data_IF_680545277706
#
_entry.id   IF_680545277706
#
_cell.length_a   1.000
_cell.length_b   1.000
_cell.length_c   1.000
_cell.angle_alpha   90.00
_cell.angle_beta   90.00
_cell.angle_gamma   90.00
#
_symmetry.space_group_name_H-M   'P 1'
#
loop_
_entity.id
_entity.type
_entity.pdbx_description
1 polymer ?
#
# COMPACT_ATOMS: atom_id res chain seq x y z
N UNK A 1 -5.07 4.12 -40.63
CA UNK A 1 -4.82 3.01 -39.40
C UNK A 1 -5.17 3.94 -38.56
N UNK A 2 -6.51 2.88 -37.23
CA UNK A 2 -7.32 2.54 -36.94
C UNK A 2 -6.36 2.71 -35.47
N UNK A 3 -5.66 3.02 -34.57
CA UNK A 3 -5.13 2.94 -33.43
C UNK A 3 -6.34 2.71 -31.98
N UNK A 4 -7.01 1.96 -32.27
CA UNK A 4 -8.04 2.00 -31.07
C UNK A 4 -7.51 2.54 -29.66
N UNK A 5 -7.93 3.46 -28.98
CA UNK A 5 -7.17 3.65 -27.38
C UNK A 5 -7.69 2.46 -26.70
N UNK A 6 -6.42 1.52 -25.82
CA UNK A 6 -7.01 0.24 -25.69
C UNK A 6 -6.91 1.18 -24.30
N UNK A 7 -8.32 0.71 -23.65
CA UNK A 7 -8.62 1.05 -22.21
C UNK A 7 -7.68 0.52 -21.42
N UNK A 8 -7.16 1.65 -20.51
CA UNK A 8 -6.28 0.94 -19.07
C UNK A 8 -6.82 -0.21 -18.22
N UNK A 9 -5.94 -1.29 -18.35
CA UNK A 9 -6.49 -2.15 -17.29
C UNK A 9 -6.90 -1.93 -16.01
N UNK A 10 -7.50 -2.75 -15.69
CA UNK A 10 -8.39 -2.64 -14.42
C UNK A 10 -8.02 -3.68 -13.62
N UNK A 11 -7.38 -3.36 -12.22
CA UNK A 11 -7.22 -4.08 -11.55
C UNK A 11 -7.88 -3.82 -9.74
N UNK A 12 -8.21 -5.07 -9.20
CA UNK A 12 -8.90 -5.14 -7.93
C UNK A 12 -7.93 -5.37 -6.64
N UNK A 13 -7.69 -4.56 -5.64
CA UNK A 13 -6.91 -4.97 -4.49
C UNK A 13 -6.36 -6.01 -4.36
N UNK A 14 -6.82 -7.47 -4.54
CA UNK A 14 -6.39 -8.68 -4.41
C UNK A 14 -5.72 -9.20 -5.54
N UNK A 15 -5.86 -8.43 -6.96
CA UNK A 15 -4.77 -8.67 -7.90
C UNK A 15 -3.56 -7.83 -7.50
N UNK A 16 -3.45 -7.05 -6.85
CA UNK A 16 -2.56 -5.93 -6.42
C UNK A 16 -1.51 -6.94 -5.26
N UNK A 17 -2.54 -7.21 -4.08
CA UNK A 17 -1.98 -7.38 -2.95
C UNK A 17 -0.40 -8.56 -3.24
N UNK A 18 -0.91 -9.70 -4.51
CA UNK A 18 0.17 -10.33 -4.39
C UNK A 18 1.22 -10.24 -5.18
N UNK A 19 1.60 -9.06 -5.53
CA UNK A 19 2.61 -8.35 -6.48
C UNK A 19 3.42 -7.70 -5.68
N UNK A 20 4.24 -8.65 -4.59
CA UNK A 20 4.98 -7.85 -2.79
C UNK A 20 5.93 -8.49 -2.63
N UNK A 21 6.58 -8.63 -3.82
CA UNK A 21 7.72 -9.81 -3.91
C UNK A 21 8.95 -8.73 -4.28
N UNK A 22 10.45 -8.85 -4.31
CA UNK A 22 11.51 -8.20 -4.95
C UNK A 22 11.91 -7.73 -6.36
N UNK A 23 11.21 -9.15 -6.95
CA UNK A 23 11.17 -9.14 -8.60
C UNK A 23 9.53 -9.33 -9.22
N UNK A 24 8.62 -8.67 -8.70
CA UNK A 24 7.39 -8.39 -8.55
C UNK A 24 6.77 -7.62 -7.55
N UNK A 25 7.27 -6.59 -7.89
CA UNK A 25 6.43 -5.26 -6.94
C UNK A 25 5.60 -4.07 -7.30
N UNK A 26 4.07 -4.35 -7.30
CA UNK A 26 3.13 -3.51 -7.91
C UNK A 26 2.94 -2.71 -6.65
N UNK A 27 2.74 -1.16 -6.96
CA UNK A 27 2.06 -0.31 -5.86
C UNK A 27 1.12 0.43 -6.80
N UNK A 28 0.06 1.72 -5.81
CA UNK A 28 -0.97 2.26 -5.93
C UNK A 28 -0.67 3.37 -5.43
N UNK A 29 -0.72 4.43 -6.65
CA UNK A 29 -0.71 5.80 -6.55
C UNK A 29 -1.92 6.50 -6.95
N UNK A 30 -2.73 6.92 -6.19
CA UNK A 30 -4.15 8.27 -6.33
C UNK A 30 -4.78 7.17 -7.44
N UNK A 31 -5.17 5.71 -6.88
CA UNK A 31 -5.72 4.84 -7.53
C UNK A 31 -5.40 4.81 -9.10
N UNK A 32 -4.27 4.71 -9.58
CA UNK A 32 -3.05 4.08 -10.47
C UNK A 32 -2.29 3.16 -10.06
N UNK A 33 -1.91 1.89 -10.77
CA UNK A 33 -1.35 0.84 -10.30
C UNK A 33 -0.11 1.08 -10.84
N UNK A 34 0.99 0.80 -10.29
CA UNK A 34 2.37 1.17 -11.12
C UNK A 34 3.36 -0.55 -11.02
N UNK A 35 3.93 -1.21 -11.78
CA UNK A 35 4.53 -1.64 -11.76
C UNK A 35 5.87 -1.36 -11.72
N UNK A 36 6.33 -1.33 -10.22
CA UNK A 36 8.18 -0.37 -9.93
C UNK A 36 8.93 -1.38 -9.69
N UNK A 37 8.98 -2.88 -10.42
CA UNK A 37 9.86 -3.94 -10.26
C UNK A 37 11.56 -3.48 -10.55
N UNK A 38 11.10 -2.55 -12.10
CA UNK A 38 13.05 -3.11 -12.56
C UNK A 38 13.72 -1.39 -11.92
N UNK A 39 12.41 -0.44 -11.21
CA UNK A 39 13.14 0.63 -10.93
C UNK A 39 13.11 0.99 -9.16
N UNK A 40 13.51 -0.68 -8.37
CA UNK A 40 13.17 -0.89 -7.00
C UNK A 40 15.25 -0.46 -7.05
N UNK A 41 16.29 -1.21 -8.34
CA UNK A 41 17.27 -0.98 -7.60
C UNK A 41 17.74 0.79 -8.03
N UNK A 42 17.30 1.69 -8.95
CA UNK A 42 17.16 2.72 -9.40
C UNK A 42 16.90 3.73 -8.60
N UNK A 43 16.00 3.44 -7.80
CA UNK A 43 15.42 4.51 -6.76
C UNK A 43 16.58 5.23 -5.96
N UNK A 44 16.39 6.57 -5.75
CA UNK A 44 17.19 7.03 -5.30
C UNK A 44 16.84 7.21 -3.28
N UNK A 45 16.27 6.34 -2.78
CA UNK A 45 15.57 6.15 -1.54
C UNK A 45 15.41 4.97 -1.42
N UNK A 46 16.56 4.21 -2.07
CA UNK A 46 16.54 2.62 -2.15
C UNK A 46 15.46 1.81 -2.54
N UNK A 47 15.97 0.58 -2.38
CA UNK A 47 14.24 -0.51 -2.60
C UNK A 47 13.37 -0.48 -1.66
N UNK A 48 14.22 -0.35 -0.44
CA UNK A 48 13.54 -1.18 1.20
C UNK A 48 12.29 0.13 1.35
N UNK A 49 12.08 1.82 0.92
CA UNK A 49 11.14 1.99 0.71
C UNK A 49 10.02 1.55 0.47
N UNK A 50 10.31 1.26 -1.17
CA UNK A 50 9.41 0.93 -1.91
C UNK A 50 8.82 -0.09 -1.58
N UNK A 51 9.63 -1.43 -1.03
CA UNK A 51 9.03 -2.97 -0.58
C UNK A 51 8.25 -2.93 0.72
N UNK A 52 8.15 -1.45 1.45
CA UNK A 52 7.19 -1.39 2.47
C UNK A 52 6.22 -1.59 1.82
N UNK A 53 5.47 -0.68 0.69
CA UNK A 53 4.26 -0.22 0.00
C UNK A 53 4.10 -1.59 -0.84
N UNK A 54 4.92 -2.50 -0.74
CA UNK A 54 4.54 -3.30 -2.08
C UNK A 54 3.70 -4.22 -2.18
N UNK A 55 2.76 -3.97 -3.18
CA UNK A 55 1.34 -4.65 -3.53
C UNK A 55 0.26 -3.84 -2.60
N UNK A 56 0.20 -2.74 -2.55
CA UNK A 56 -0.69 -1.89 -1.28
C UNK A 56 -0.58 -0.42 -1.99
N UNK A 57 -0.82 0.43 -1.68
CA UNK A 57 -1.27 2.12 -1.60
C UNK A 57 -0.40 2.76 -1.26
N UNK A 58 0.59 3.85 -1.79
CA UNK A 58 1.98 4.38 -1.66
C UNK A 58 1.47 6.11 -1.65
N UNK A 59 0.10 6.11 -1.83
CA UNK A 59 -0.18 7.39 -2.35
C UNK A 59 0.58 8.39 -0.93
N UNK A 60 0.12 8.43 0.07
CA UNK A 60 0.44 9.24 1.32
C UNK A 60 1.84 9.03 1.27
N UNK A 61 2.29 8.31 1.82
CA UNK A 61 4.14 7.93 1.39
C UNK A 61 4.51 8.89 -0.05
N UNK A 62 4.27 9.01 -1.22
CA UNK A 62 4.64 8.98 -2.46
C UNK A 62 4.69 10.72 -2.10
N UNK A 63 3.45 11.41 -1.23
CA UNK A 63 2.90 12.38 -1.35
C UNK A 63 4.19 13.45 -0.38
N UNK A 64 4.06 12.81 0.88
CA UNK A 64 4.50 12.95 2.21
C UNK A 64 5.93 13.41 1.59
N UNK A 65 6.81 12.47 1.00
CA UNK A 65 8.06 12.87 0.23
C UNK A 65 8.40 13.90 -0.41
N UNK A 66 7.21 14.24 -1.25
CA UNK A 66 7.32 15.55 -2.15
C UNK A 66 8.55 15.10 -3.09
N UNK A 67 8.07 14.28 -3.53
CA UNK A 67 8.68 14.15 -5.05
C UNK A 67 8.90 15.07 -6.64
N UNK A 68 9.85 15.31 -7.01
CA UNK A 68 9.92 15.77 -8.30
C UNK A 68 8.95 15.89 -9.33
N UNK A 69 8.39 16.72 -10.25
CA UNK A 69 7.78 16.58 -11.43
C UNK A 69 8.35 15.77 -12.42
N UNK A 70 9.58 15.45 -12.18
CA UNK A 70 10.61 14.70 -13.24
C UNK A 70 10.01 13.12 -12.51
N UNK A 71 10.26 13.12 -11.39
CA UNK A 71 9.90 11.98 -10.63
C UNK A 71 8.55 11.38 -11.11
N UNK A 72 7.30 12.27 -10.99
CA UNK A 72 5.96 12.29 -11.42
C UNK A 72 6.14 11.74 -12.90
N UNK A 73 6.81 12.46 -13.91
CA UNK A 73 6.62 11.82 -15.13
C UNK A 73 7.10 10.57 -15.50
N UNK A 74 8.16 10.19 -14.55
CA UNK A 74 9.20 8.92 -14.89
C UNK A 74 8.00 7.45 -14.30
N UNK A 75 7.25 8.11 -13.18
CA UNK A 75 6.18 7.01 -12.84
C UNK A 75 5.11 6.71 -13.56
N UNK A 76 5.01 7.85 -15.03
CA UNK A 76 4.14 7.33 -15.62
C UNK A 76 4.82 5.95 -17.27
N UNK A 77 5.88 5.63 -16.73
CA UNK A 77 6.39 4.95 -17.44
C UNK A 77 6.30 3.45 -17.44
N UNK A 78 6.06 3.39 -15.69
CA UNK A 78 5.51 2.67 -14.99
C UNK A 78 3.95 2.12 -14.80
N UNK A 79 3.29 2.73 -15.20
CA UNK A 79 1.90 2.72 -15.18
C UNK A 79 1.47 1.56 -16.10
N UNK A 80 0.94 0.29 -15.65
CA UNK A 80 0.16 -0.85 -15.79
C UNK A 80 -1.63 -0.72 -16.06
N UNK A 81 -2.10 0.12 -15.25
CA UNK A 81 -3.61 0.24 -15.29
C UNK A 81 -3.82 1.30 -13.73
N UNK A 82 -5.31 1.14 -13.75
CA UNK A 82 -5.88 1.62 -12.75
C UNK A 82 -6.68 0.70 -11.80
N UNK A 83 -6.75 0.91 -10.83
CA UNK A 83 -7.41 0.14 -9.23
C UNK A 83 -9.33 0.36 -9.60
N UNK A 84 -9.72 -0.86 -9.47
CA UNK A 84 -10.83 -0.32 -9.26
C UNK A 84 -11.65 -0.60 -7.75
N UNK A 85 -11.97 0.68 -7.37
CA UNK A 85 -12.58 0.45 -5.58
C UNK A 85 -11.42 0.41 -4.75
N UNK A 86 -11.73 0.21 -3.14
CA UNK A 86 -10.62 0.58 -2.64
C UNK A 86 -9.18 -0.13 -2.86
N UNK A 87 -8.05 0.86 -2.37
CA UNK A 87 -6.87 0.49 -2.31
C UNK A 87 -6.71 -0.60 -1.80
N UNK A 88 -5.35 -1.91 -1.38
CA UNK A 88 -5.39 -2.55 -0.53
C UNK A 88 -4.74 -1.98 0.96
N UNK A 89 -5.66 -2.12 1.81
CA UNK A 89 -5.00 -1.25 3.30
C UNK A 89 -4.15 -1.86 3.90
N UNK A 90 -3.67 -2.39 4.49
CA UNK A 90 -2.71 -3.36 5.42
C UNK A 90 -3.48 -4.04 6.57
N UNK A 91 -4.76 -3.81 6.67
CA UNK A 91 -5.53 -4.69 7.42
C UNK A 91 -6.87 -4.66 6.80
N UNK A 92 -7.31 -5.21 6.04
CA UNK A 92 -8.45 -5.89 6.09
C UNK A 92 -8.76 -7.11 5.29
N UNK A 93 -8.71 -8.44 6.00
CA UNK A 93 -9.41 -9.58 5.10
C UNK A 93 -10.69 -9.68 6.11
N UNK A 94 -11.95 -8.98 6.20
CA UNK A 94 -13.22 -9.25 6.62
C UNK A 94 -14.36 -8.26 5.89
N UNK A 95 -14.97 -9.24 4.90
CA UNK A 95 -16.04 -8.44 4.13
C UNK A 95 -16.86 -7.33 4.46
N UNK A 96 -17.27 -6.58 3.66
CA UNK A 96 -18.68 -5.88 3.53
C UNK A 96 -18.96 -5.55 1.80
N UNK A 97 -19.77 -6.60 1.24
CA UNK A 97 -20.83 -6.26 0.19
C UNK A 97 -22.04 -5.60 1.09
N UNK A 98 -22.53 -4.53 -0.06
CA UNK A 98 -23.71 -3.94 0.94
C UNK A 98 -23.58 -2.54 0.74
N UNK A 99 -24.00 -1.58 -0.34
CA UNK A 99 -25.42 -0.65 -0.66
C UNK A 99 -25.61 0.19 0.71
N UNK A 100 -25.80 1.36 -0.31
CA UNK A 100 -26.56 2.30 -0.41
C UNK A 100 -27.57 3.18 1.14
N UNK A 101 -27.56 4.35 1.18
CA UNK A 101 -28.52 5.01 1.61
C UNK A 101 -28.61 5.79 3.46
N UNK A 102 -28.15 7.16 3.39
CA UNK A 102 -29.34 7.96 4.09
C UNK A 102 -29.82 7.70 5.80
N UNK A 103 -29.40 7.93 6.44
CA UNK A 103 -30.27 8.55 7.45
C UNK A 103 -29.77 8.33 8.90
N UNK A 104 -29.94 8.78 10.00
CA UNK A 104 -29.89 8.88 11.28
C UNK A 104 -29.36 8.22 12.36
N UNK A 105 -29.34 9.36 13.34
CA UNK A 105 -28.22 9.37 14.88
C UNK A 105 -29.42 8.17 15.16
N UNK A 106 -28.55 7.57 16.01
CA UNK A 106 -29.15 7.47 17.90
C UNK A 106 -27.73 6.47 18.06
N UNK A 107 -27.04 7.13 19.29
CA UNK A 107 -26.62 6.42 20.69
C UNK A 107 -27.20 5.37 21.21
N UNK A 108 -26.33 4.63 21.54
CA UNK A 108 -26.35 4.14 22.62
C UNK A 108 -25.53 2.74 23.61
N UNK A 109 -25.01 3.36 24.62
CA UNK A 109 -23.57 2.97 25.23
C UNK A 109 -24.10 1.33 25.59
N UNK A 110 -22.63 0.52 26.52
CA UNK A 110 -22.11 -0.26 27.19
C UNK A 110 -22.44 -1.55 27.12
N UNK A 111 -21.59 -1.69 27.30
CA UNK A 111 -21.04 -2.75 28.57
C UNK A 111 -19.86 -4.05 28.43
N UNK A 112 -18.36 -3.82 28.67
CA UNK A 112 -17.49 -4.83 28.87
C UNK A 112 -16.45 -3.94 29.32
N UNK A 113 -16.11 -3.32 30.08
CA UNK A 113 -14.50 -2.91 30.81
C UNK A 113 -14.57 -4.27 31.86
N UNK A 114 -13.47 -4.88 31.46
CA UNK A 114 -12.28 -5.06 32.06
C UNK A 114 -10.87 -5.11 31.83
N UNK A 115 -10.18 -3.87 31.84
CA UNK A 115 -9.29 -4.20 33.09
C UNK A 115 -7.37 -4.56 31.93
N UNK A 116 -6.82 -4.02 31.99
CA UNK A 116 -5.84 -3.26 32.76
C UNK A 116 -4.23 -4.19 32.16
N UNK A 117 -3.99 -3.94 31.73
CA UNK A 117 -2.10 -3.75 31.77
C UNK A 117 -1.50 -5.55 31.06
N UNK A 118 -1.30 -4.91 30.11
CA UNK A 118 0.31 -5.75 29.82
C UNK A 118 1.30 -4.68 29.26
N UNK A 119 2.24 -3.53 29.66
CA UNK A 119 3.38 -3.01 28.83
C UNK A 119 4.12 -3.63 28.21
N UNK A 120 5.03 -3.12 27.28
CA UNK A 120 6.77 -3.33 27.38
C UNK A 120 7.56 -4.68 27.46
N UNK A 121 7.23 -5.95 26.00
CA UNK A 121 8.81 -6.58 25.95
C UNK A 121 9.53 -5.79 24.59
N UNK A 122 10.02 -5.30 24.82
CA UNK A 122 11.75 -5.20 24.71
C UNK A 122 12.31 -6.11 23.64
N UNK A 123 12.91 -5.58 22.61
CA UNK A 123 14.32 -4.96 22.91
C UNK A 123 15.20 -5.94 23.14
N UNK A 124 15.03 -7.38 22.61
CA UNK A 124 16.38 -8.43 22.55
C UNK A 124 16.63 -8.92 21.65
N UNK A 125 17.14 -7.59 20.50
CA UNK A 125 18.20 -8.50 19.49
C UNK A 125 18.95 -7.61 19.11
N UNK A 126 20.03 -7.17 20.24
CA UNK A 126 20.63 -6.12 20.47
C UNK A 126 22.37 -6.25 20.80
N UNK A 127 21.60 -7.47 22.20
CA UNK A 127 23.05 -7.80 22.86
C UNK A 127 23.73 -9.22 22.35
N UNK A 128 23.37 -9.63 21.32
CA UNK A 128 24.20 -11.09 20.81
C UNK A 128 25.24 -10.80 20.08
N UNK A 129 25.70 -9.58 19.99
CA UNK A 129 27.25 -8.71 19.07
C UNK A 129 28.10 -8.53 19.87
N UNK A 130 28.04 -8.56 21.29
CA UNK A 130 28.74 -8.39 22.13
C UNK A 130 29.95 -9.43 23.29
N UNK A 131 29.44 -10.86 22.51
CA UNK A 131 29.95 -11.74 23.02
C UNK A 131 30.53 -12.86 21.66
N UNK A 132 31.17 -12.49 20.45
CA UNK A 132 31.69 -13.54 19.43
C UNK A 132 32.91 -12.13 18.99
N UNK A 133 33.60 -11.43 19.61
CA UNK A 133 34.86 -10.86 19.40
C UNK A 133 35.59 -10.78 20.23
#
# INVERSE_FOLDING_TARGET
>A
MTDTPSKPKTFVAADIAVHNKRKDVWIVISNRVYDVTKFLEEHPGGEEVILEYAGRDATEAFEDIGHSEDARDMLKDFFIGVLEGEAPTAATQAGSSAGSEHGRLRTKQNSGSWGLLVPLAFAAALVAYKWYA
#
